data_IF_893517337082
#
_entry.id   IF_893517337082
#
_cell.length_a   1.000
_cell.length_b   1.000
_cell.length_c   1.000
_cell.angle_alpha   90.00
_cell.angle_beta   90.00
_cell.angle_gamma   90.00
#
_symmetry.space_group_name_H-M   'P 1'
#
loop_
_entity.id
_entity.type
_entity.pdbx_description
1 polymer ?
#
# COMPACT_ATOMS: atom_id res chain seq x y z
N UNK A 1 -8.26 3.44 4.68
CA UNK A 1 -7.51 4.30 5.57
C UNK A 1 -7.09 5.20 4.70
N UNK A 2 -6.51 5.76 3.42
CA UNK A 2 -5.59 6.90 2.79
C UNK A 2 -6.74 7.86 2.34
N UNK A 3 -7.68 7.75 1.99
CA UNK A 3 -8.60 8.52 1.11
C UNK A 3 -9.00 9.52 2.44
N UNK A 4 -9.74 9.61 4.12
CA UNK A 4 -9.65 10.15 4.85
C UNK A 4 -8.46 11.20 5.31
N UNK A 5 -7.34 10.63 5.16
CA UNK A 5 -6.60 11.11 5.54
C UNK A 5 -5.54 12.42 4.36
N UNK A 6 -5.64 11.98 2.93
CA UNK A 6 -5.52 12.95 1.87
C UNK A 6 -6.74 13.87 1.72
N UNK A 7 -7.81 13.48 2.42
CA UNK A 7 -9.26 14.32 2.38
C UNK A 7 -9.03 15.72 3.00
N UNK A 8 -7.81 15.20 4.62
CA UNK A 8 -7.55 16.64 5.29
C UNK A 8 -6.70 17.22 5.30
N UNK A 9 -5.97 16.56 4.59
CA UNK A 9 -4.50 17.34 3.85
C UNK A 9 -4.71 19.01 3.14
N UNK A 10 -6.04 18.91 2.80
CA UNK A 10 -6.27 20.20 2.02
C UNK A 10 -6.79 21.27 2.72
N UNK A 11 -7.77 20.74 3.81
CA UNK A 11 -8.26 21.73 5.16
C UNK A 11 -7.47 22.60 5.57
N UNK A 12 -7.70 24.12 6.51
CA UNK A 12 -7.40 25.01 6.93
C UNK A 12 -6.42 24.08 8.55
N UNK A 13 -6.98 22.87 8.61
CA UNK A 13 -6.07 22.41 9.56
C UNK A 13 -5.73 20.84 9.16
N UNK A 14 -4.49 20.65 8.19
CA UNK A 14 -4.26 18.91 7.88
C UNK A 14 -3.96 18.44 9.29
N UNK A 15 -4.33 17.06 9.47
CA UNK A 15 -3.81 16.10 10.17
C UNK A 15 -2.28 15.54 9.70
N UNK A 16 -1.75 15.54 8.59
CA UNK A 16 -0.84 15.18 7.53
C UNK A 16 -0.76 16.17 6.76
N UNK A 17 0.44 16.60 6.11
CA UNK A 17 1.27 17.43 5.07
C UNK A 17 0.82 16.70 4.08
N UNK A 18 0.61 16.77 3.01
CA UNK A 18 0.21 15.51 1.70
C UNK A 18 1.79 14.77 1.47
N UNK A 19 2.80 15.57 1.23
CA UNK A 19 4.01 15.14 1.53
C UNK A 19 4.43 14.03 2.47
N UNK A 20 4.02 14.23 3.95
CA UNK A 20 4.07 13.70 4.82
C UNK A 20 3.43 11.67 4.69
N UNK A 21 1.67 12.37 3.89
CA UNK A 21 0.99 11.13 3.80
C UNK A 21 1.64 10.60 2.40
N UNK A 22 2.08 11.00 1.28
CA UNK A 22 3.06 10.00 -0.09
C UNK A 22 4.08 9.24 0.74
N UNK A 23 4.86 9.60 1.53
CA UNK A 23 5.89 9.47 2.24
C UNK A 23 5.54 8.04 3.03
N UNK A 24 4.49 8.19 3.95
CA UNK A 24 4.01 7.08 4.95
C UNK A 24 3.56 5.97 4.13
N UNK A 25 2.76 6.38 3.38
CA UNK A 25 1.85 5.39 2.52
C UNK A 25 2.39 5.39 0.88
N UNK A 26 3.76 5.58 0.82
CA UNK A 26 4.56 5.19 -0.33
C UNK A 26 4.40 3.67 -1.11
N UNK A 27 4.03 3.49 -2.52
CA UNK A 27 4.19 2.14 -2.79
C UNK A 27 2.78 1.42 -1.86
N UNK A 28 2.06 1.92 -1.14
CA UNK A 28 0.97 0.81 -0.43
C UNK A 28 0.07 0.59 -1.06
N UNK A 29 -0.56 1.36 -2.43
CA UNK A 29 -1.74 1.36 -3.24
C UNK A 29 -1.66 0.25 -4.42
N UNK A 30 -0.60 0.67 -4.81
CA UNK A 30 0.30 0.34 -5.55
C UNK A 30 0.40 -1.70 -5.03
N UNK A 31 0.89 -1.84 -4.19
CA UNK A 31 0.92 -3.31 -4.16
C UNK A 31 -0.20 -3.93 -3.64
N UNK A 32 -1.13 -3.27 -2.89
CA UNK A 32 -2.47 -3.57 -2.77
C UNK A 32 -3.12 -3.72 -4.26
N UNK A 33 -3.12 -3.39 -5.07
CA UNK A 33 -3.65 -3.02 -6.45
C UNK A 33 -2.88 -4.63 -7.30
N UNK A 34 -1.90 -4.69 -6.90
CA UNK A 34 -0.95 -6.08 -7.59
C UNK A 34 -0.77 -7.20 -7.18
N UNK A 35 -1.42 -6.85 -6.00
CA UNK A 35 -1.74 -8.60 -5.30
C UNK A 35 -3.58 -8.88 -5.14
N UNK A 36 -4.26 -8.16 -5.55
CA UNK A 36 -6.02 -7.95 -5.73
C UNK A 36 -6.26 -7.99 -6.91
N UNK A 37 -5.20 -8.10 -8.36
CA UNK A 37 -5.10 -8.48 -9.23
C UNK A 37 -4.67 -9.72 -9.32
N UNK A 38 -3.70 -10.07 -9.03
CA UNK A 38 -3.16 -11.63 -8.56
C UNK A 38 -4.47 -12.39 -8.27
N UNK A 39 -4.61 -11.84 -7.09
CA UNK A 39 -6.42 -12.84 -6.20
C UNK A 39 -7.38 -12.75 -7.36
N UNK A 40 -7.74 -11.97 -7.89
CA UNK A 40 -8.61 -11.66 -8.38
C UNK A 40 -8.67 -12.74 -9.82
N UNK A 41 -7.83 -12.83 -10.44
CA UNK A 41 -7.30 -13.83 -11.46
C UNK A 41 -7.14 -15.29 -10.66
N UNK A 42 -6.27 -15.62 -9.61
CA UNK A 42 -6.15 -17.09 -9.22
C UNK A 42 -7.44 -17.57 -8.80
N UNK A 43 -8.03 -16.85 -7.97
CA UNK A 43 -9.05 -17.40 -7.03
C UNK A 43 -9.96 -18.07 -7.54
N UNK A 44 -10.35 -17.50 -9.06
CA UNK A 44 -11.60 -18.58 -10.22
C UNK A 44 -10.87 -19.78 -10.16
N UNK A 45 -9.59 -19.85 -10.89
CA UNK A 45 -8.95 -21.20 -11.42
C UNK A 45 -8.62 -21.88 -9.99
N UNK A 46 -8.75 -21.82 -8.98
CA UNK A 46 -8.75 -22.69 -7.76
C UNK A 46 -9.65 -23.03 -7.41
N UNK A 47 -10.85 -22.68 -7.78
CA UNK A 47 -12.21 -22.41 -7.36
C UNK A 47 -12.13 -24.13 -8.08
N UNK A 48 -12.68 -24.07 -9.41
CA UNK A 48 -13.06 -24.53 -10.85
C UNK A 48 -11.70 -25.40 -11.54
N UNK A 49 -10.48 -26.00 -11.08
CA UNK A 49 -9.36 -26.65 -11.03
C UNK A 49 -9.62 -27.34 -12.07
N UNK A 50 -9.24 -27.88 -13.27
CA UNK A 50 -8.80 -28.48 -14.29
C UNK A 50 -7.24 -28.76 -14.53
N UNK A 51 -6.95 -29.88 -15.14
CA UNK A 51 -5.79 -30.35 -15.28
C UNK A 51 -5.14 -29.73 -16.52
N UNK A 52 -6.19 -29.24 -16.90
CA UNK A 52 -5.45 -28.42 -18.29
C UNK A 52 -5.01 -26.85 -17.99
N UNK A 53 -5.35 -26.45 -16.65
CA UNK A 53 -5.02 -25.41 -16.35
C UNK A 53 -4.08 -25.09 -16.00
N UNK A 54 -3.24 -24.12 -16.81
CA UNK A 54 -1.67 -23.32 -16.19
C UNK A 54 -1.76 -22.49 -15.23
N UNK A 55 -0.87 -21.69 -14.18
CA UNK A 55 -1.05 -20.80 -13.41
C UNK A 55 -0.22 -20.14 -13.59
N UNK A 56 1.18 -20.51 -13.86
CA UNK A 56 2.60 -19.97 -13.59
C UNK A 56 2.46 -18.70 -14.65
N UNK A 57 1.90 -18.31 -15.36
CA UNK A 57 1.94 -16.73 -16.01
C UNK A 57 1.13 -15.41 -15.47
N UNK A 58 0.58 -16.41 -14.40
CA UNK A 58 -0.23 -15.36 -13.13
C UNK A 58 0.99 -15.06 -12.06
N UNK A 59 1.88 -16.21 -11.79
CA UNK A 59 3.04 -16.03 -10.89
C UNK A 59 4.22 -15.05 -11.67
N UNK A 60 4.25 -15.34 -13.02
CA UNK A 60 5.59 -14.44 -14.14
C UNK A 60 4.93 -12.98 -14.00
N UNK A 61 3.68 -12.46 -14.46
CA UNK A 61 3.26 -11.31 -13.88
C UNK A 61 3.66 -10.72 -12.90
N UNK A 62 2.70 -11.41 -11.37
CA UNK A 62 3.31 -10.76 -10.24
C UNK A 62 4.83 -10.80 -10.33
N UNK A 63 5.79 -11.28 -10.63
CA UNK A 63 7.30 -11.33 -10.50
C UNK A 63 7.74 -10.01 -11.02
N UNK A 64 7.10 -10.00 -12.30
CA UNK A 64 7.35 -8.77 -13.18
C UNK A 64 7.12 -7.52 -12.29
N UNK A 65 6.46 -7.44 -11.57
CA UNK A 65 5.94 -6.23 -10.66
C UNK A 65 6.54 -6.29 -9.27
N UNK A 66 7.79 -6.92 -9.26
CA UNK A 66 8.50 -6.87 -7.86
C UNK A 66 9.24 -5.20 -7.63
N UNK A 67 9.31 -4.75 -8.74
CA UNK A 67 9.85 -3.37 -8.30
C UNK A 67 9.27 -2.40 -7.88
N UNK A 68 7.87 -2.52 -7.24
CA UNK A 68 7.35 -2.17 -6.28
C UNK A 68 7.59 -2.34 -5.11
N UNK A 69 8.15 -3.63 -4.63
CA UNK A 69 8.46 -3.99 -3.26
C UNK A 69 9.89 -3.60 -2.50
N UNK A 70 10.65 -3.27 -3.74
CA UNK A 70 11.96 -2.48 -3.74
C UNK A 70 11.99 -0.79 -3.41
N UNK A 71 11.04 -0.22 -4.15
CA UNK A 71 10.63 0.94 -4.09
C UNK A 71 9.99 1.41 -2.35
N UNK A 72 9.09 0.01 -2.06
CA UNK A 72 7.96 0.03 -0.56
C UNK A 72 9.39 0.05 0.82
N UNK A 73 10.49 -0.81 0.38
CA UNK A 73 11.67 -1.27 1.26
C UNK A 73 12.34 -0.06 1.51
N UNK A 74 12.93 0.52 -0.03
CA UNK A 74 14.12 1.41 -0.09
C UNK A 74 13.49 3.01 1.20
N UNK A 75 11.90 2.76 0.83
CA UNK A 75 11.31 4.04 1.70
C UNK A 75 11.36 3.54 2.67
N UNK A 76 11.08 2.45 3.49
CA UNK A 76 10.41 1.92 4.88
C UNK A 76 11.01 2.59 6.32
N UNK A 77 12.40 3.48 6.02
CA UNK A 77 12.76 3.52 7.07
C UNK A 77 12.68 5.01 7.16
N UNK A 78 11.97 5.88 6.08
CA UNK A 78 11.83 7.05 6.00
C UNK A 78 10.40 7.05 6.70
N UNK A 79 9.53 6.21 5.95
CA UNK A 79 8.05 6.35 6.11
C UNK A 79 7.91 5.71 8.18
N UNK A 80 8.85 5.29 8.35
CA UNK A 80 8.61 4.78 9.74
C UNK A 80 9.14 6.13 10.83
N UNK A 81 10.04 6.97 10.30
CA UNK A 81 10.10 7.73 11.02
C UNK A 81 9.72 8.88 10.94
N UNK A 82 8.97 9.07 9.76
CA UNK A 82 7.43 9.69 9.33
C UNK A 82 6.76 9.85 10.68
N UNK A 83 5.96 8.76 10.45
CA UNK A 83 5.12 8.12 11.00
C UNK A 83 5.20 8.72 12.89
N UNK A 84 6.57 8.06 13.27
CA UNK A 84 6.72 8.49 14.73
C UNK A 84 6.80 9.80 14.81
N UNK A 85 7.45 10.48 13.82
CA UNK A 85 7.28 12.38 14.10
C UNK A 85 6.34 12.95 14.43
N UNK A 86 5.42 12.12 13.27
CA UNK A 86 3.82 12.57 13.10
C UNK A 86 3.15 11.93 14.52
N UNK A 87 3.07 11.15 14.97
CA UNK A 87 2.66 10.66 15.86
C UNK A 87 2.65 11.44 17.51
N UNK A 88 3.62 11.41 17.42
CA UNK A 88 4.29 12.64 18.53
C UNK A 88 3.69 13.67 18.29
N UNK A 89 3.66 14.49 17.32
CA UNK A 89 3.27 16.14 17.21
C UNK A 89 1.87 15.87 16.91
N UNK A 90 1.07 15.56 16.38
CA UNK A 90 -0.05 15.21 16.20
C UNK A 90 -1.36 13.96 16.80
N UNK A 91 -2.12 14.49 17.92
CA UNK A 91 -2.91 13.46 19.08
C UNK A 91 -3.51 13.05 17.99
N UNK A 92 -4.49 13.77 16.48
CA UNK A 92 -5.09 13.31 16.29
C UNK A 92 -4.47 11.75 15.30
N UNK A 93 -3.29 12.19 14.52
CA UNK A 93 -2.52 10.96 14.01
C UNK A 93 -2.28 9.77 14.96
N UNK A 94 -2.10 10.23 16.21
CA UNK A 94 -1.81 9.09 17.58
C UNK A 94 -2.84 8.53 17.49
N UNK A 95 -4.11 8.72 17.69
CA UNK A 95 -5.14 7.71 17.76
C UNK A 95 -5.35 7.03 16.65
N UNK A 96 -5.09 7.66 15.10
CA UNK A 96 -5.24 6.41 14.30
C UNK A 96 -3.82 5.31 13.88
N UNK A 97 -3.13 5.80 14.61
CA UNK A 97 -1.95 5.03 14.13
C UNK A 97 -1.92 4.17 15.20
N UNK A 98 -2.42 3.73 16.22
CA UNK A 98 -2.75 3.17 17.70
C UNK A 98 -3.93 2.00 17.15
#
# INVERSE_FOLDING_TARGET
PMKPLKATATTSQPVLTIQQIETIFYKIQDIYEIHKEFYDNLCPKVQQWDSQVTMGHLFQKLASQLGVYKAFVDNYKVALETAEKCSQSNNQFQKISE
#
